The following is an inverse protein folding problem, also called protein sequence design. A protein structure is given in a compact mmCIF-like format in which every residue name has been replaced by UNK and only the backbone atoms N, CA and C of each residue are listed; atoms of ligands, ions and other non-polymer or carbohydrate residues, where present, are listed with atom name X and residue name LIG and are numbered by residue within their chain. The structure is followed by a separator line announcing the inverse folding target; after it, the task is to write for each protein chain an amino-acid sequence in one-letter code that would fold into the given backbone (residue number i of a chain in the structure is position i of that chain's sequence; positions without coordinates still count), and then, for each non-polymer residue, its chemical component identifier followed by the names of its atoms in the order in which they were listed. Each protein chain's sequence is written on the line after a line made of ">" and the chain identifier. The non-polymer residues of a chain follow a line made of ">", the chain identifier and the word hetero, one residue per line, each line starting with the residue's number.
data_IF_623116912717
#
_entry.id   IF_623116912717
#
_cell.length_a   1.000
_cell.length_b   1.000
_cell.length_c   1.000
_cell.angle_alpha   90.00
_cell.angle_beta   90.00
_cell.angle_gamma   90.00
#
_symmetry.space_group_name_H-M   'P 1'
#
loop_
_entity.id
_entity.type
_entity.pdbx_description
1 polymer ?
#
# COMPACT_ATOMS: atom_id res chain seq x y z
N UNK A 1 -5.58 -3.84 25.75
CA UNK A 1 -4.92 -3.88 24.36
C UNK A 1 -5.47 -2.93 23.47
N UNK A 2 -5.36 -1.60 23.90
CA UNK A 2 -5.87 -0.47 22.07
C UNK A 2 -5.05 -0.79 21.38
N UNK A 3 -5.69 -0.85 20.27
CA UNK A 3 -5.08 -1.48 19.12
C UNK A 3 -5.50 0.53 18.36
N UNK A 4 -4.23 1.07 18.29
CA UNK A 4 -4.37 2.57 17.75
C UNK A 4 -4.46 2.30 16.16
N UNK A 5 -5.83 2.55 15.92
CA UNK A 5 -6.43 2.88 14.45
C UNK A 5 -5.99 3.25 13.06
N UNK A 6 -4.45 4.07 13.64
CA UNK A 6 -3.33 4.53 12.93
C UNK A 6 -2.64 3.76 12.23
N UNK A 7 -2.22 1.96 12.98
CA UNK A 7 -1.42 0.91 12.46
C UNK A 7 -2.21 0.67 11.17
N UNK A 8 -3.36 0.14 11.02
CA UNK A 8 -4.32 0.07 10.21
C UNK A 8 -3.89 -0.06 8.83
N UNK A 9 -3.98 1.22 8.97
CA UNK A 9 -3.90 2.33 7.77
C UNK A 9 -2.79 2.92 6.93
N UNK A 10 -1.94 2.81 7.17
CA UNK A 10 -0.64 3.07 6.20
C UNK A 10 -0.46 2.36 5.28
N UNK A 11 -0.78 0.93 5.14
CA UNK A 11 -0.42 0.40 3.89
C UNK A 11 -1.09 1.02 2.58
N UNK A 12 -2.60 1.85 2.87
CA UNK A 12 -3.09 1.95 1.90
C UNK A 12 -2.78 3.15 1.40
N UNK A 13 -2.22 4.18 2.00
CA UNK A 13 -1.86 5.35 1.60
C UNK A 13 -0.68 5.66 0.93
N UNK A 14 -1.17 6.60 -0.26
CA UNK A 14 -0.16 6.34 -1.49
C UNK A 14 1.16 7.06 -1.12
N UNK A 15 1.75 6.43 -1.58
CA UNK A 15 3.39 6.46 -1.41
C UNK A 15 4.19 8.29 -1.21
N UNK A 16 3.31 8.81 -2.33
CA UNK A 16 3.42 10.18 -2.12
C UNK A 16 2.57 11.29 -1.34
N UNK A 17 1.28 11.15 -0.80
CA UNK A 17 1.30 11.38 0.40
C UNK A 17 2.30 11.32 1.38
N UNK A 18 3.04 9.62 2.02
CA UNK A 18 4.00 9.67 2.88
C UNK A 18 5.28 10.88 3.06
N UNK A 19 5.74 10.64 1.48
CA UNK A 19 6.58 11.01 0.75
C UNK A 19 7.03 13.01 0.92
N UNK A 20 5.75 13.58 1.08
CA UNK A 20 5.93 14.86 0.90
C UNK A 20 5.55 15.71 2.16
N UNK A 21 6.72 16.00 2.84
CA UNK A 21 6.56 16.93 4.00
C UNK A 21 6.32 18.51 3.43
N UNK A 22 6.27 18.56 2.48
CA UNK A 22 5.60 19.83 1.89
C UNK A 22 4.00 19.92 2.12
N UNK A 23 3.36 18.91 2.18
CA UNK A 23 1.54 19.21 2.14
C UNK A 23 1.01 19.54 0.48
N UNK A 24 2.33 19.10 0.10
CA UNK A 24 1.40 19.57 -1.78
C UNK A 24 1.32 18.32 -2.44
N UNK A 25 1.11 17.12 -2.06
CA UNK A 25 0.73 16.21 -2.33
C UNK A 25 -0.90 16.34 -1.85
N UNK A 26 -1.81 16.26 -2.89
CA UNK A 26 -3.03 16.25 -2.85
C UNK A 26 -3.93 14.95 -2.76
N UNK A 27 -4.73 14.47 -2.19
CA UNK A 27 -5.48 13.61 -2.35
C UNK A 27 -6.13 13.25 -3.43
N UNK A 28 -6.31 12.80 -4.65
CA UNK A 28 -7.10 12.40 -5.71
C UNK A 28 -7.55 11.21 -6.15
N UNK A 29 -7.72 11.06 -6.98
CA UNK A 29 -8.59 9.72 -7.69
C UNK A 29 -7.55 8.70 -7.60
N UNK A 30 -6.08 9.03 -7.83
CA UNK A 30 -4.79 8.44 -7.86
C UNK A 30 -4.81 7.39 -6.74
N UNK A 31 -4.79 8.28 -5.83
CA UNK A 31 -4.53 8.00 -4.51
C UNK A 31 -5.81 6.85 -3.62
N UNK A 32 -6.80 7.20 -4.22
CA UNK A 32 -8.26 6.03 -3.91
C UNK A 32 -7.92 5.28 -4.71
N UNK A 33 -7.70 4.84 -6.17
CA UNK A 33 -7.16 3.90 -6.81
C UNK A 33 -6.03 2.74 -6.38
N UNK A 34 -5.06 3.74 -5.41
CA UNK A 34 -4.03 2.66 -4.81
C UNK A 34 -4.67 2.69 -3.50
N UNK A 35 -5.32 3.01 -2.48
CA UNK A 35 -5.72 1.80 -1.32
C UNK A 35 -6.69 0.76 -1.93
N UNK A 36 -7.75 0.85 -3.08
CA UNK A 36 -8.00 -0.35 -3.59
C UNK A 36 -7.33 -1.32 -4.18
N UNK A 37 -6.44 -0.97 -4.79
CA UNK A 37 -5.70 -1.63 -5.17
C UNK A 37 -4.66 -2.32 -4.14
N UNK A 38 -4.03 -1.99 -2.99
CA UNK A 38 -3.25 -2.67 -1.82
C UNK A 38 -4.71 -3.55 -1.12
N UNK A 39 -6.02 -2.96 -0.83
CA UNK A 39 -6.75 -3.66 -0.64
C UNK A 39 -7.17 -5.00 -1.21
N UNK A 40 -7.34 -4.81 -2.60
CA UNK A 40 -7.53 -6.18 -3.45
C UNK A 40 -6.32 -7.12 -3.28
N UNK A 41 -4.80 -6.45 -3.07
CA UNK A 41 -3.44 -7.62 -3.29
C UNK A 41 -3.84 -8.18 -2.01
N UNK A 42 -4.33 -7.78 -0.55
CA UNK A 42 -4.08 -8.26 0.66
C UNK A 42 -5.39 -9.66 0.54
N UNK A 43 -6.21 -9.32 0.07
CA UNK A 43 -7.76 -10.27 -0.11
C UNK A 43 -7.01 -11.46 -1.03
N UNK A 44 -6.86 -10.91 -2.53
CA UNK A 44 -6.15 -12.19 -3.24
C UNK A 44 -5.05 -12.84 -2.67
N UNK A 45 -3.91 -12.48 -2.15
CA UNK A 45 -2.62 -12.98 -1.51
C UNK A 45 -2.96 -13.89 0.01
N UNK A 46 -4.33 -13.74 0.42
CA UNK A 46 -4.92 -14.36 1.39
C UNK A 46 -3.47 -14.13 2.90
N UNK A 47 -2.62 -12.58 2.67
CA UNK A 47 -1.58 -12.79 3.31
C UNK A 47 -1.77 -11.66 4.12
N UNK A 48 -2.27 -12.66 5.73
CA UNK A 48 -2.32 -11.68 7.16
C UNK A 48 -1.40 -10.43 7.39
N UNK A 49 0.28 -10.89 6.86
CA UNK A 49 0.78 -10.86 7.63
C UNK A 49 1.76 -9.54 7.16
N UNK A 50 1.90 -9.18 6.12
CA UNK A 50 2.79 -8.16 5.80
C UNK A 50 2.69 -6.74 6.09
N UNK A 51 1.36 -6.12 7.07
CA UNK A 51 1.57 -5.33 7.58
C UNK A 51 1.03 -5.18 9.40
N UNK A 52 1.35 -6.23 10.23
CA UNK A 52 1.18 -6.50 11.52
C UNK A 52 2.69 -6.23 12.13
N UNK A 53 2.97 -5.14 11.43
CA UNK A 53 4.00 -4.58 12.13
C UNK A 53 3.89 -3.47 12.74
N UNK A 54 4.23 -2.92 14.29
CA UNK A 54 3.69 -2.21 14.89
C UNK A 54 4.90 -0.85 14.66
N UNK A 55 5.62 -1.17 13.82
CA UNK A 55 6.32 0.07 13.57
C UNK A 55 5.57 0.44 12.17
N UNK A 56 4.85 1.65 12.37
CA UNK A 56 4.37 2.53 11.21
C UNK A 56 5.90 3.19 10.89
N UNK A 57 7.19 3.27 11.09
CA UNK A 57 8.10 3.98 10.99
C UNK A 57 8.90 3.79 9.95
N UNK A 58 9.08 1.94 10.23
CA UNK A 58 9.96 0.75 9.54
C UNK A 58 9.05 0.95 8.43
N UNK A 59 7.51 0.68 8.48
CA UNK A 59 6.55 0.57 7.25
C UNK A 59 6.93 1.52 6.25
N UNK A 60 6.69 2.82 6.54
CA UNK A 60 6.69 4.08 5.94
C UNK A 60 7.95 4.41 5.06
N UNK A 61 9.05 4.30 5.82
CA UNK A 61 10.52 4.23 5.34
C UNK A 61 10.66 3.31 4.23
N UNK A 62 9.85 1.81 4.23
CA UNK A 62 10.25 0.48 3.37
C UNK A 62 9.39 1.24 1.82
N UNK A 63 7.72 1.91 1.89
CA UNK A 63 7.28 2.40 1.07
C UNK A 63 7.71 3.42 0.35
N UNK A 64 8.66 4.49 1.02
CA UNK A 64 8.94 5.62 0.47
C UNK A 64 10.10 5.00 -0.17
N UNK A 65 10.93 4.26 0.04
CA UNK A 65 12.38 3.43 -0.67
C UNK A 65 11.78 2.64 -2.21
N UNK A 66 10.41 2.46 -2.39
CA UNK A 66 9.60 1.69 -3.29
C UNK A 66 9.50 0.16 -3.32
N UNK A 67 9.90 0.09 -1.47
CA UNK A 67 9.49 -1.34 -1.34
C UNK A 67 8.05 -1.46 -1.87
N UNK A 68 7.36 -2.39 -2.64
CA UNK A 68 6.27 -2.87 -2.94
C UNK A 68 5.93 -4.10 -2.46
N UNK A 69 4.38 -4.37 -2.68
CA UNK A 69 3.76 -5.99 -2.43
C UNK A 69 4.44 -6.85 -3.72
N UNK A 70 4.96 -7.91 -3.33
CA UNK A 70 5.24 -9.12 -4.41
C UNK A 70 3.88 -9.21 -5.33
N UNK A 71 4.27 -9.29 -6.45
CA UNK A 71 3.15 -10.05 -7.63
C UNK A 71 2.81 -10.97 -7.06
N UNK A 72 1.17 -12.10 -6.95
CA UNK A 72 1.01 -13.23 -6.06
C UNK A 72 0.98 -14.18 -7.32
N UNK A 73 1.82 -14.94 -6.96
CA UNK A 73 1.94 -16.40 -8.12
C UNK A 73 0.17 -16.90 -8.28
N UNK A 74 0.06 -16.86 -9.36
CA UNK A 74 -1.43 -17.27 -10.03
C UNK A 74 -2.80 -16.25 -10.08
N UNK A 75 -2.43 -14.79 -9.61
CA UNK A 75 -3.53 -14.16 -10.20
C UNK A 75 -3.84 -13.38 -11.56
N UNK A 76 -4.77 -13.89 -12.15
CA UNK A 76 -5.11 -13.48 -13.72
C UNK A 76 -4.21 -12.35 -14.13
N UNK A 77 -3.17 -12.76 -15.07
CA UNK A 77 -2.18 -11.70 -15.73
C UNK A 77 -2.45 -10.31 -16.29
N UNK A 78 -3.81 -9.96 -15.97
CA UNK A 78 -4.66 -9.31 -16.19
C UNK A 78 -3.73 -7.61 -15.24
N UNK A 79 -3.97 -8.54 -13.91
CA UNK A 79 -3.85 -6.88 -12.90
C UNK A 79 -1.95 -6.96 -13.01
N UNK A 80 -1.38 -7.38 -13.38
CA UNK A 80 -0.25 -7.36 -13.66
C UNK A 80 0.52 -6.54 -15.06
N UNK A 81 -0.56 -5.84 -15.82
CA UNK A 81 -0.52 -4.95 -16.92
C UNK A 81 -0.96 -3.34 -16.18
N UNK A 82 -1.60 -3.80 -15.30
CA UNK A 82 -2.32 -2.40 -14.24
C UNK A 82 -0.88 -2.10 -13.81
N UNK A 83 0.22 -2.74 -13.65
CA UNK A 83 1.29 -2.71 -12.95
C UNK A 83 1.81 -2.11 -13.49
N UNK A 84 2.29 -2.65 -14.90
CA UNK A 84 3.59 -1.85 -16.30
C UNK A 84 2.97 -1.26 -16.88
N UNK A 85 1.65 -0.68 -16.88
CA UNK A 85 1.17 -0.01 -17.90
C UNK A 85 1.57 -0.16 -19.47
N UNK A 86 1.29 -1.91 -19.82
CA UNK A 86 1.56 -1.95 -21.24
C UNK A 86 0.18 -2.40 -21.88
#
# INVERSE_FOLDING_TARGET
>A
MHRDLHSCVVPYIDPKILTNSKNQAKLDEKSDVYSVYVLLWKISSGTYHFYEETNNIGLIYEITQGQRESIVPNNPNNYANIYTGK
#
